data_IF_742480134648
#
_entry.id   IF_742480134648
#
_cell.length_a   1.000
_cell.length_b   1.000
_cell.length_c   1.000
_cell.angle_alpha   90.00
_cell.angle_beta   90.00
_cell.angle_gamma   90.00
#
_symmetry.space_group_name_H-M   'P 1'
#
loop_
_entity.id
_entity.type
_entity.pdbx_description
1 polymer ?
#
# COMPACT_ATOMS: atom_id res chain seq x y z
N UNK A 1 61.59 21.97 -8.08
CA UNK A 1 62.42 20.84 -8.37
C UNK A 1 62.18 19.49 -7.06
N UNK A 2 62.08 18.64 -7.58
CA UNK A 2 62.22 17.27 -7.06
C UNK A 2 61.35 16.98 -6.23
N UNK A 3 60.45 16.55 -5.57
CA UNK A 3 60.27 15.20 -6.24
C UNK A 3 59.24 13.56 -5.49
N UNK A 4 58.20 13.38 -5.71
CA UNK A 4 58.22 11.60 -5.67
C UNK A 4 57.82 11.22 -3.95
N UNK A 5 57.31 9.28 -4.05
CA UNK A 5 56.10 9.90 -3.23
C UNK A 5 56.69 8.87 -2.54
N UNK A 6 56.03 9.17 -1.14
CA UNK A 6 55.92 7.74 0.25
C UNK A 6 54.82 7.32 -0.25
N UNK A 7 55.57 5.66 -0.40
CA UNK A 7 54.82 4.37 -1.15
C UNK A 7 53.85 3.90 0.26
N UNK A 8 52.79 3.65 -0.44
CA UNK A 8 51.81 2.53 0.36
C UNK A 8 52.43 0.86 0.66
N UNK A 9 52.81 0.77 1.45
CA UNK A 9 53.12 -0.58 1.97
C UNK A 9 52.15 -1.58 2.36
N UNK A 10 51.13 -1.76 2.45
CA UNK A 10 50.39 -3.01 2.75
C UNK A 10 51.04 -4.74 3.07
N UNK A 11 51.26 -5.52 3.78
CA UNK A 11 51.11 -6.44 3.59
C UNK A 11 50.28 -7.31 5.19
N UNK A 12 49.55 -8.12 5.62
CA UNK A 12 49.62 -9.63 4.50
C UNK A 12 47.86 -10.15 5.33
N UNK A 13 47.39 -10.41 4.27
CA UNK A 13 46.05 -11.85 4.09
C UNK A 13 46.23 -12.49 5.33
N UNK A 14 45.82 -12.53 6.25
CA UNK A 14 45.75 -13.66 6.77
C UNK A 14 44.85 -14.80 6.47
N UNK A 15 44.58 -15.64 5.33
CA UNK A 15 43.97 -16.78 5.10
C UNK A 15 43.59 -17.90 6.46
N UNK A 16 42.50 -17.48 6.93
CA UNK A 16 41.43 -18.15 8.05
C UNK A 16 40.35 -18.49 7.26
N UNK A 17 40.68 -20.34 6.67
CA UNK A 17 40.07 -21.05 6.28
C UNK A 17 39.35 -21.42 7.44
N UNK A 18 38.13 -21.80 7.52
CA UNK A 18 37.21 -22.59 8.17
C UNK A 18 36.95 -23.81 7.28
N UNK A 19 37.60 -24.91 8.34
CA UNK A 19 37.18 -26.14 8.10
C UNK A 19 36.25 -26.71 7.85
N UNK A 20 35.79 -27.71 6.39
CA UNK A 20 34.88 -28.12 6.14
C UNK A 20 34.60 -29.19 7.42
N UNK A 21 33.49 -29.11 8.19
CA UNK A 21 32.88 -29.91 9.16
C UNK A 21 31.54 -30.71 8.60
N UNK A 22 32.27 -32.25 8.44
CA UNK A 22 31.61 -33.46 7.76
C UNK A 22 30.16 -33.24 8.43
N UNK A 23 29.32 -32.96 8.21
CA UNK A 23 27.84 -33.45 8.04
C UNK A 23 27.54 -34.82 7.88
N UNK A 24 27.89 -35.97 8.85
CA UNK A 24 27.38 -36.54 8.24
C UNK A 24 25.73 -37.16 8.01
N UNK A 25 25.46 -37.32 6.65
CA UNK A 25 24.18 -37.65 6.60
C UNK A 25 23.80 -39.24 7.23
N UNK A 26 22.78 -38.84 8.22
CA UNK A 26 21.95 -40.04 8.67
C UNK A 26 20.63 -39.31 9.39
N UNK A 27 20.11 -40.22 9.01
CA UNK A 27 18.12 -40.37 9.69
C UNK A 27 17.46 -39.57 8.89
N UNK A 28 17.14 -40.52 7.55
CA UNK A 28 15.41 -40.19 6.74
C UNK A 28 14.30 -40.16 8.24
N UNK A 29 13.87 -39.47 8.70
CA UNK A 29 12.80 -38.95 9.39
C UNK A 29 11.78 -38.97 8.49
N UNK A 30 11.29 -40.34 9.18
CA UNK A 30 9.86 -40.89 8.05
C UNK A 30 8.89 -39.65 8.03
N UNK A 31 8.49 -39.41 7.41
CA UNK A 31 7.29 -38.19 6.98
C UNK A 31 6.30 -39.38 7.36
N UNK A 32 5.24 -39.43 8.38
CA UNK A 32 4.04 -39.52 8.28
C UNK A 32 3.20 -39.46 7.17
N UNK A 33 2.99 -40.46 6.43
CA UNK A 33 1.58 -40.53 5.40
C UNK A 33 0.34 -39.67 5.95
N UNK A 34 -0.28 -38.79 5.33
CA UNK A 34 -1.42 -37.75 5.67
C UNK A 34 -2.65 -38.85 5.73
N UNK A 35 -3.62 -38.49 6.38
CA UNK A 35 -4.78 -39.36 6.80
C UNK A 35 -5.44 -39.12 5.21
N UNK A 36 -6.08 -40.55 5.07
CA UNK A 36 -7.07 -40.70 3.67
C UNK A 36 -7.94 -39.88 3.49
N UNK A 37 -8.62 -39.57 2.82
CA UNK A 37 -9.98 -38.61 2.62
C UNK A 37 -10.95 -39.59 3.18
N UNK A 38 -11.51 -38.92 4.31
CA UNK A 38 -12.71 -39.00 4.50
C UNK A 38 -13.79 -39.65 3.54
N UNK A 39 -14.89 -40.62 3.35
CA UNK A 39 -15.89 -40.94 2.46
C UNK A 39 -16.93 -39.85 2.47
N UNK A 40 -17.22 -39.46 1.28
CA UNK A 40 -18.47 -38.82 0.85
C UNK A 40 -19.49 -39.37 1.32
N UNK A 41 -20.14 -38.22 2.44
CA UNK A 41 -21.52 -38.33 2.77
C UNK A 41 -22.51 -38.73 1.82
N UNK A 42 -23.26 -39.91 1.10
CA UNK A 42 -24.39 -39.81 -0.04
C UNK A 42 -25.62 -38.82 0.51
N UNK A 43 -25.33 -38.10 0.32
CA UNK A 43 -27.17 -36.96 0.31
C UNK A 43 -27.98 -37.94 0.03
N UNK A 44 -28.74 -38.96 0.54
CA UNK A 44 -30.21 -39.98 -0.65
C UNK A 44 -30.49 -38.48 -0.79
N UNK A 45 -31.35 -38.49 -1.68
CA UNK A 45 -32.01 -38.03 -2.12
C UNK A 45 -33.61 -37.99 -1.88
N UNK A 46 -34.21 -37.29 -0.85
CA UNK A 46 -35.34 -37.22 -0.12
C UNK A 46 -36.70 -36.45 -1.62
N UNK A 47 -37.47 -37.11 -1.51
CA UNK A 47 -38.58 -36.84 -2.84
C UNK A 47 -38.95 -35.36 -2.67
N UNK A 48 -39.23 -34.39 -3.98
CA UNK A 48 -39.53 -33.22 -3.52
C UNK A 48 -41.26 -33.53 -4.52
N UNK A 49 -42.10 -33.25 -2.73
CA UNK A 49 -43.43 -33.05 -2.83
C UNK A 49 -44.18 -32.52 -1.73
N UNK A 50 -43.34 -31.13 -1.18
CA UNK A 50 -43.61 -30.29 -0.18
C UNK A 50 -43.69 -28.95 -0.88
N UNK A 51 -44.35 -28.36 -1.70
CA UNK A 51 -44.54 -26.92 -1.80
C UNK A 51 -45.07 -26.40 -0.57
N UNK A 52 -44.60 -25.52 0.46
CA UNK A 52 -44.56 -24.12 1.20
C UNK A 52 -45.65 -23.30 0.45
N UNK A 53 -47.11 -23.90 1.08
CA UNK A 53 -48.23 -22.38 0.51
C UNK A 53 -47.45 -21.05 0.88
N UNK A 54 -47.24 -20.14 0.25
CA UNK A 54 -46.86 -18.90 0.16
C UNK A 54 -47.96 -17.77 0.61
N UNK A 55 -48.38 -17.42 2.09
CA UNK A 55 -48.97 -16.20 2.69
C UNK A 55 -48.07 -15.18 2.37
N UNK A 56 -49.17 -14.19 1.00
CA UNK A 56 -48.55 -13.27 0.30
C UNK A 56 -48.58 -12.06 1.72
N UNK A 57 -47.28 -11.90 2.56
CA UNK A 57 -47.31 -11.08 3.43
C UNK A 57 -47.12 -9.65 2.35
N UNK A 58 -47.98 -8.20 2.72
CA UNK A 58 -47.28 -7.17 1.76
C UNK A 58 -46.27 -6.29 2.39
N UNK A 59 -45.56 -6.02 1.24
CA UNK A 59 -44.40 -5.00 1.56
C UNK A 59 -44.53 -4.10 2.02
N UNK A 60 -43.41 -3.68 3.36
CA UNK A 60 -43.83 -1.99 3.38
C UNK A 60 -43.43 -1.50 2.60
N UNK A 61 -43.45 -0.16 2.48
CA UNK A 61 -43.35 0.43 1.11
C UNK A 61 -42.02 1.07 1.51
N UNK A 62 -41.17 1.03 1.66
CA UNK A 62 -39.85 2.01 1.48
C UNK A 62 -40.33 3.11 0.64
N UNK A 63 -39.76 4.47 1.01
CA UNK A 63 -39.70 5.51 0.07
C UNK A 63 -38.26 5.41 -0.38
N UNK A 64 -38.72 5.55 -1.79
CA UNK A 64 -37.80 5.82 -2.67
C UNK A 64 -36.36 6.68 -1.84
N UNK A 65 -35.06 6.67 -2.56
CA UNK A 65 -34.16 7.22 -2.20
C UNK A 65 -34.50 8.19 -3.17
N UNK A 66 -34.52 9.32 -2.54
CA UNK A 66 -35.04 10.87 -3.58
C UNK A 66 -33.51 11.17 -3.66
N UNK A 67 -32.94 10.54 -4.60
CA UNK A 67 -31.67 10.85 -4.97
C UNK A 67 -31.70 12.95 -5.30
N UNK A 68 -30.90 12.88 -4.13
CA UNK A 68 -30.76 14.45 -4.00
C UNK A 68 -29.66 14.46 -5.45
N UNK A 69 -30.19 15.18 -6.24
CA UNK A 69 -29.32 15.53 -7.67
C UNK A 69 -28.48 15.93 -6.96
N UNK A 70 -26.89 15.89 -6.61
CA UNK A 70 -25.91 16.73 -6.09
C UNK A 70 -25.30 17.61 -6.90
N UNK A 71 -25.99 18.96 -6.37
CA UNK A 71 -25.43 20.18 -7.09
C UNK A 71 -23.62 19.98 -7.74
N UNK A 72 -23.66 19.47 -8.64
CA UNK A 72 -22.45 19.54 -9.28
C UNK A 72 -21.95 20.95 -8.76
N UNK A 73 -21.15 21.01 -7.77
CA UNK A 73 -20.71 22.53 -7.41
C UNK A 73 -19.51 22.70 -8.98
N UNK A 74 -19.71 23.29 -9.66
CA UNK A 74 -18.60 23.90 -10.95
C UNK A 74 -17.58 23.67 -10.79
N UNK A 75 -16.45 23.18 -11.53
CA UNK A 75 -15.41 23.34 -11.59
C UNK A 75 -14.32 24.83 -11.60
N UNK A 76 -13.96 25.06 -10.23
CA UNK A 76 -13.14 26.54 -10.23
C UNK A 76 -12.07 26.12 -10.99
N UNK A 77 -11.64 27.09 -12.19
CA UNK A 77 -11.07 27.74 -13.40
C UNK A 77 -9.11 27.18 -12.67
N UNK A 78 -8.63 25.95 -12.30
CA UNK A 78 -7.20 25.56 -12.65
C UNK A 78 -6.49 25.75 -11.78
N UNK A 79 -6.17 25.54 -10.81
CA UNK A 79 -4.99 24.90 -9.94
C UNK A 79 -4.41 23.70 -10.48
N UNK A 80 -3.08 23.82 -11.60
CA UNK A 80 -2.46 23.51 -12.26
C UNK A 80 -1.50 21.47 -10.96
N UNK A 81 -2.26 21.83 -10.07
CA UNK A 81 -1.80 20.70 -9.11
C UNK A 81 -3.13 20.00 -8.64
N UNK A 82 -4.33 20.49 -8.67
CA UNK A 82 -5.34 19.63 -8.30
C UNK A 82 -5.48 18.21 -9.00
N UNK A 83 -5.69 17.21 -8.51
CA UNK A 83 -6.09 15.80 -8.87
C UNK A 83 -7.66 15.32 -8.22
N UNK A 84 -8.80 16.03 -9.25
CA UNK A 84 -9.96 15.91 -8.69
C UNK A 84 -10.54 14.70 -8.82
N UNK A 85 -9.74 13.28 -9.28
CA UNK A 85 -10.18 12.43 -8.96
C UNK A 85 -9.52 11.54 -7.14
N UNK A 86 -8.66 12.07 -6.63
CA UNK A 86 -7.83 12.03 -5.85
C UNK A 86 -8.63 12.35 -4.76
N UNK A 87 -8.66 13.50 -4.81
CA UNK A 87 -9.34 14.58 -3.46
C UNK A 87 -11.14 13.84 -3.32
N UNK A 88 -11.44 13.49 -4.61
CA UNK A 88 -13.28 13.46 -4.36
C UNK A 88 -13.23 11.48 -3.86
N UNK A 89 -12.41 10.80 -3.74
CA UNK A 89 -11.87 9.20 -3.31
C UNK A 89 -11.90 9.69 -1.86
N UNK A 90 -10.09 10.37 -1.57
CA UNK A 90 -10.49 10.53 -0.16
C UNK A 90 -11.71 11.13 0.50
N UNK A 91 -12.07 12.60 0.18
CA UNK A 91 -13.68 13.31 0.66
C UNK A 91 -14.23 11.79 1.29
N UNK A 92 -14.71 11.20 0.40
CA UNK A 92 -15.70 9.74 0.46
C UNK A 92 -15.03 8.90 1.26
N UNK A 93 -14.05 8.53 1.05
CA UNK A 93 -13.60 7.38 1.83
C UNK A 93 -13.43 7.77 3.42
N UNK A 94 -12.92 8.87 4.10
CA UNK A 94 -12.98 9.31 5.27
C UNK A 94 -14.24 10.34 5.75
N UNK A 95 -15.40 10.49 4.88
CA UNK A 95 -16.37 11.03 5.28
C UNK A 95 -15.95 12.79 5.77
N UNK A 96 -15.33 13.30 4.82
CA UNK A 96 -14.91 14.72 4.99
C UNK A 96 -16.01 15.86 4.20
N UNK A 97 -15.63 17.11 4.90
CA UNK A 97 -16.61 17.80 4.43
C UNK A 97 -15.49 18.39 3.41
N UNK A 98 -16.00 19.30 2.32
CA UNK A 98 -15.21 20.27 1.71
C UNK A 98 -14.48 21.01 2.14
N UNK A 99 -14.66 21.55 3.15
CA UNK A 99 -13.79 22.72 4.12
C UNK A 99 -12.90 21.88 4.64
N UNK A 100 -12.40 20.63 4.88
CA UNK A 100 -11.83 19.74 6.06
C UNK A 100 -10.24 19.61 4.68
N UNK A 101 -9.21 20.07 5.32
CA UNK A 101 -7.79 19.73 4.52
C UNK A 101 -7.76 18.24 5.05
N UNK A 102 -7.43 18.01 3.64
CA UNK A 102 -7.37 16.45 3.60
C UNK A 102 -5.58 16.28 3.68
N UNK A 103 -5.41 15.44 4.43
CA UNK A 103 -3.96 15.14 4.71
C UNK A 103 -3.68 13.98 5.66
N UNK A 104 -2.43 13.74 5.47
CA UNK A 104 -2.33 12.45 7.36
C UNK A 104 -2.97 13.06 8.27
N UNK A 105 -3.21 13.74 9.30
CA UNK A 105 -4.00 13.98 9.93
C UNK A 105 -5.53 13.73 9.94
N UNK A 106 -5.95 13.39 8.72
CA UNK A 106 -7.47 13.04 9.14
C UNK A 106 -7.55 11.73 9.18
N UNK A 107 -6.54 10.52 9.69
CA UNK A 107 -5.75 9.59 10.04
C UNK A 107 -6.47 9.31 11.60
N UNK A 108 -7.37 8.62 12.39
CA UNK A 108 -7.19 8.90 13.30
C UNK A 108 -5.63 8.29 14.71
N UNK A 109 -5.26 9.14 15.04
CA UNK A 109 -4.08 8.17 16.32
C UNK A 109 -4.32 6.88 16.40
N UNK A 110 -3.38 6.30 16.39
CA UNK A 110 -3.56 4.95 16.47
C UNK A 110 -2.64 4.48 17.95
N UNK A 111 -2.86 3.23 18.82
CA UNK A 111 -2.67 3.47 20.10
C UNK A 111 -1.25 3.21 20.22
N UNK A 112 -0.23 4.23 21.39
CA UNK A 112 0.82 4.24 21.19
C UNK A 112 1.65 2.90 21.19
N UNK A 113 2.73 3.53 19.88
CA UNK A 113 3.46 2.28 19.31
C UNK A 113 3.45 1.29 18.37
N UNK A 114 1.52 1.65 18.18
CA UNK A 114 0.81 1.00 17.01
C UNK A 114 0.94 1.40 15.94
N UNK A 115 0.94 0.37 14.71
CA UNK A 115 0.90 1.29 13.71
C UNK A 115 -0.53 1.48 13.30
N UNK A 116 -0.88 2.62 11.99
CA UNK A 116 -1.61 2.99 11.54
C UNK A 116 -2.72 1.96 11.19
N UNK A 117 -3.58 1.83 11.57
CA UNK A 117 -4.63 0.59 10.19
C UNK A 117 -5.04 1.18 9.05
N UNK A 118 -4.43 2.12 8.87
CA UNK A 118 -4.32 2.09 7.30
C UNK A 118 -3.35 1.81 6.47
N UNK A 119 -3.83 1.15 4.97
CA UNK A 119 -3.08 0.48 4.29
C UNK A 119 -2.33 1.38 3.64
N UNK A 120 -0.40 0.95 3.36
CA UNK A 120 0.19 2.21 2.86
C UNK A 120 -0.12 2.96 1.57
N UNK A 121 -0.85 1.81 0.72
CA UNK A 121 -1.42 3.07 -0.58
C UNK A 121 -2.08 4.20 -0.27
N UNK A 122 -3.04 4.29 1.13
CA UNK A 122 -3.95 4.85 1.40
C UNK A 122 -3.03 6.09 2.22
N UNK A 123 -2.06 5.58 2.98
CA UNK A 123 -1.10 6.32 3.53
C UNK A 123 -0.41 7.44 2.76
N UNK A 124 0.17 6.91 1.47
CA UNK A 124 0.56 7.05 0.31
C UNK A 124 0.15 8.37 -0.45
N UNK A 125 -1.43 8.22 -0.63
CA UNK A 125 -1.99 8.89 -1.48
C UNK A 125 -2.20 10.05 -0.70
N UNK A 126 -2.68 10.17 1.12
CA UNK A 126 -2.51 11.02 1.92
C UNK A 126 -1.25 12.10 1.74
N UNK A 127 -0.33 11.11 1.66
CA UNK A 127 0.79 12.07 2.00
C UNK A 127 1.19 13.12 1.09
N UNK A 128 0.81 12.51 -0.36
CA UNK A 128 1.16 13.29 -1.26
C UNK A 128 0.32 14.40 -1.93
N UNK A 129 -0.79 14.05 -1.58
CA UNK A 129 -2.35 14.95 -1.68
C UNK A 129 -1.86 16.43 -0.20
N UNK A 130 -1.44 16.14 0.52
CA UNK A 130 -1.04 16.87 1.92
C UNK A 130 0.00 17.76 1.64
N UNK A 131 0.91 17.47 0.16
CA UNK A 131 2.01 18.43 0.03
C UNK A 131 1.45 19.41 -1.01
N UNK A 132 2.13 20.46 -0.91
CA UNK A 132 1.89 21.78 -1.86
C UNK A 132 1.56 21.67 -3.15
N UNK A 133 2.28 20.89 -3.77
CA UNK A 133 2.55 20.73 -5.29
C UNK A 133 1.73 18.79 -5.66
N UNK A 134 0.99 18.39 -4.75
CA UNK A 134 0.36 16.83 -4.86
C UNK A 134 1.43 16.43 -5.58
N UNK A 135 2.82 16.50 -4.93
CA UNK A 135 3.97 15.14 -5.44
C UNK A 135 5.04 15.55 -4.47
N UNK A 136 5.51 14.05 -3.97
CA UNK A 136 6.63 14.24 -3.05
C UNK A 136 7.90 13.27 -3.29
N UNK A 137 8.58 13.41 -3.05
CA UNK A 137 9.66 12.11 -3.23
C UNK A 137 9.87 11.31 -2.22
N UNK A 138 10.38 10.13 -2.72
CA UNK A 138 10.20 8.96 -1.60
C UNK A 138 10.54 9.07 -0.40
N UNK A 139 11.96 10.10 -0.27
CA UNK A 139 12.70 10.45 1.10
C UNK A 139 11.19 11.05 1.52
N UNK A 140 10.31 12.32 1.01
CA UNK A 140 9.80 12.77 1.36
C UNK A 140 8.59 12.28 2.34
N UNK A 141 8.33 10.77 1.17
CA UNK A 141 6.71 10.37 1.82
C UNK A 141 7.60 9.21 3.42
N UNK A 142 8.64 9.08 3.51
CA UNK A 142 9.02 8.71 4.62
C UNK A 142 8.86 9.28 5.70
N UNK A 143 9.65 10.64 5.26
CA UNK A 143 9.34 11.82 6.64
C UNK A 143 8.09 11.96 6.74
N UNK A 144 7.35 12.12 5.85
CA UNK A 144 5.37 12.56 6.22
C UNK A 144 5.03 11.56 7.23
N UNK A 145 5.51 10.18 6.48
CA UNK A 145 5.04 9.60 7.92
C UNK A 145 5.61 9.57 9.06
N UNK A 146 6.69 9.26 9.41
CA UNK A 146 7.76 9.69 10.40
C UNK A 146 7.20 10.95 11.84
N UNK A 147 6.78 12.35 10.66
CA UNK A 147 6.62 13.35 11.10
C UNK A 147 5.01 13.08 11.56
N UNK A 148 4.17 12.28 11.20
CA UNK A 148 2.75 11.91 11.93
C UNK A 148 2.59 10.94 12.87
N UNK A 149 3.19 10.05 12.51
CA UNK A 149 2.96 8.58 13.72
C UNK A 149 4.01 8.39 14.16
N UNK A 150 4.00 7.89 15.71
CA UNK A 150 5.21 7.76 16.49
C UNK A 150 5.92 6.53 15.75
N UNK A 151 5.21 5.48 15.58
CA UNK A 151 5.65 3.91 15.00
C UNK A 151 6.49 3.90 14.05
N UNK A 152 6.72 5.22 13.25
CA UNK A 152 7.30 4.92 11.87
C UNK A 152 8.73 5.72 12.12
N UNK A 153 8.14 6.68 13.23
CA UNK A 153 9.77 7.40 13.88
C UNK A 153 10.44 6.79 15.02
N UNK A 154 10.09 5.88 15.57
CA UNK A 154 10.55 4.81 16.40
C UNK A 154 11.38 3.97 15.49
N UNK A 155 10.49 3.47 14.26
CA UNK A 155 11.14 2.16 13.60
C UNK A 155 11.86 2.66 12.04
N UNK A 156 12.35 4.36 12.28
CA UNK A 156 12.69 5.21 11.01
C UNK A 156 13.94 4.39 10.33
N UNK A 157 14.41 3.33 11.12
CA UNK A 157 16.05 2.63 10.35
C UNK A 157 15.01 0.87 10.07
N UNK A 158 14.19 0.37 10.36
CA UNK A 158 13.74 -0.88 9.55
C UNK A 158 13.60 -0.51 8.07
N UNK A 159 14.31 -1.25 7.60
CA UNK A 159 13.81 -1.49 6.24
C UNK A 159 12.16 -2.28 5.32
N UNK A 160 12.11 -3.16 6.27
CA UNK A 160 10.82 -4.17 6.03
C UNK A 160 9.90 -2.89 5.34
N UNK A 161 9.02 -2.01 6.71
CA UNK A 161 8.19 -1.21 6.40
C UNK A 161 8.67 0.07 4.94
N UNK A 162 9.62 0.48 4.94
CA UNK A 162 10.46 1.13 3.95
C UNK A 162 10.26 0.14 2.69
N UNK A 163 11.07 -0.87 2.53
CA UNK A 163 10.50 -1.78 1.11
C UNK A 163 8.76 -2.15 0.67
N UNK A 164 8.30 -2.27 2.35
CA UNK A 164 7.06 -2.45 1.65
C UNK A 164 6.40 -0.98 1.23
N UNK A 165 6.69 0.75 1.41
CA UNK A 165 6.23 1.65 0.78
C UNK A 165 6.80 1.50 -0.53
N UNK A 166 8.28 1.50 -1.15
CA UNK A 166 8.82 1.53 -1.93
C UNK A 166 8.04 0.36 -3.41
N UNK A 167 8.08 -0.78 -2.50
CA UNK A 167 6.73 -1.93 -3.23
C UNK A 167 5.97 -1.25 -3.68
N UNK A 168 4.48 -0.78 -3.01
CA UNK A 168 3.40 -0.17 -3.19
C UNK A 168 3.55 1.18 -4.09
N UNK A 169 4.23 1.60 -4.15
CA UNK A 169 4.66 3.08 -5.30
C UNK A 169 5.31 2.39 -6.94
N UNK A 170 5.44 0.81 -6.67
CA UNK A 170 5.64 0.43 -8.04
C UNK A 170 4.57 -1.01 -8.63
N UNK A 171 3.97 -1.20 -7.15
CA UNK A 171 2.69 -2.36 -7.58
C UNK A 171 1.48 -1.47 -7.95
N UNK A 172 1.33 -0.39 -7.69
CA UNK A 172 0.31 0.09 -7.48
C UNK A 172 0.44 1.30 -8.71
N UNK A 173 -0.43 0.98 -10.28
CA UNK A 173 -0.57 1.35 -11.27
C UNK A 173 -0.76 3.15 -10.63
N UNK A 174 -1.99 3.35 -10.06
CA UNK A 174 -2.33 4.94 -9.52
C UNK A 174 -0.65 5.74 -9.21
N UNK A 175 0.58 5.15 -8.81
CA UNK A 175 1.48 5.69 -8.51
C UNK A 175 2.25 5.75 -10.03
N UNK A 176 2.62 7.42 -9.57
CA UNK A 176 3.35 7.58 -11.79
C UNK A 176 4.47 8.34 -11.18
N UNK A 177 5.66 7.67 -11.40
CA UNK A 177 6.94 8.81 -11.23
C UNK A 177 6.93 9.81 -12.22
N UNK A 178 6.56 11.01 -11.92
CA UNK A 178 7.15 12.34 -12.03
C UNK A 178 8.76 12.47 -12.51
N UNK A 179 9.16 13.43 -13.59
CA UNK A 179 10.66 13.57 -13.61
C UNK A 179 11.19 14.89 -12.74
N UNK A 180 12.07 15.42 -11.75
CA UNK A 180 12.21 16.26 -11.61
C UNK A 180 12.57 17.71 -12.39
N UNK A 181 12.19 18.76 -12.14
CA UNK A 181 12.46 19.87 -13.31
C UNK A 181 14.37 19.84 -13.01
N UNK A 182 15.31 20.05 -14.16
CA UNK A 182 16.56 20.09 -13.94
C UNK A 182 17.20 21.10 -13.08
N UNK A 183 16.45 22.39 -12.51
CA UNK A 183 16.75 23.44 -11.83
C UNK A 183 16.77 23.24 -10.30
N UNK A 184 16.14 21.92 -9.93
CA UNK A 184 15.46 21.33 -8.60
C UNK A 184 16.86 20.01 -8.00
N UNK A 185 18.03 20.84 -8.25
CA UNK A 185 19.36 19.07 -7.69
C UNK A 185 18.28 18.74 -6.49
N UNK A 186 18.51 17.33 -6.56
CA UNK A 186 17.96 16.43 -5.18
C UNK A 186 17.88 15.23 -5.43
N UNK A 187 18.13 14.02 -5.08
CA UNK A 187 17.92 12.61 -5.24
C UNK A 187 16.49 12.40 -5.69
N UNK A 188 16.68 11.63 -6.52
CA UNK A 188 15.57 11.05 -6.73
C UNK A 188 14.55 11.58 -7.95
N UNK A 189 12.94 10.58 -7.91
CA UNK A 189 12.05 11.36 -8.74
C UNK A 189 10.62 11.74 -7.87
N UNK A 190 9.96 12.65 -8.24
CA UNK A 190 8.63 12.64 -7.83
C UNK A 190 8.18 11.50 -8.00
N UNK A 191 7.11 11.33 -7.11
CA UNK A 191 5.94 10.21 -6.85
C UNK A 191 4.23 11.35 -6.62
N UNK A 192 3.84 10.99 -7.69
CA UNK A 192 2.16 11.77 -8.12
C UNK A 192 1.29 10.56 -7.91
N UNK A 193 -0.11 10.77 -8.04
CA UNK A 193 -1.41 9.83 -8.36
C UNK A 193 -1.89 10.36 -9.46
N UNK A 194 -2.26 9.05 -10.24
CA UNK A 194 -2.69 9.32 -11.77
C UNK A 194 -3.93 8.34 -11.77
N UNK A 195 -4.93 8.58 -11.44
CA UNK A 195 -6.43 7.67 -12.03
C UNK A 195 -6.59 7.80 -13.34
N UNK A 196 -5.98 8.32 -14.10
CA UNK A 196 -6.19 7.99 -15.51
C UNK A 196 -6.06 6.97 -16.13
N UNK A 197 -5.36 5.91 -15.57
CA UNK A 197 -5.03 4.33 -15.83
C UNK A 197 -5.83 3.57 -15.15
N UNK A 198 -6.68 4.08 -14.14
CA UNK A 198 -7.45 2.99 -13.80
C UNK A 198 -6.94 2.33 -12.25
N UNK A 199 -7.86 2.19 -11.60
CA UNK A 199 -8.04 1.71 -10.00
C UNK A 199 -8.08 0.16 -10.29
N UNK A 200 -6.91 -0.42 -10.73
CA UNK A 200 -6.84 -2.02 -11.01
C UNK A 200 -5.35 -2.20 -11.18
N UNK A 201 -4.73 -3.04 -9.69
CA UNK A 201 -3.72 -3.84 -9.82
C UNK A 201 -3.80 -5.48 -10.68
N UNK A 202 -4.95 -4.97 -11.42
CA UNK A 202 -5.21 -6.33 -12.18
C UNK A 202 -4.43 -6.36 -13.60
N UNK A 203 -3.55 -6.91 -13.29
CA UNK A 203 -2.28 -7.39 -14.37
C UNK A 203 -3.48 -8.09 -15.55
N UNK A 204 -3.62 -8.23 -16.78
CA UNK A 204 -4.09 -9.55 -17.23
C UNK A 204 -3.45 -10.53 -16.98
N UNK A 205 -4.27 -11.65 -16.48
CA UNK A 205 -3.76 -12.98 -16.26
C UNK A 205 -3.50 -13.49 -17.76
N UNK A 206 -2.32 -13.59 -18.52
CA UNK A 206 -2.51 -14.13 -19.50
C UNK A 206 -2.94 -16.15 -19.60
N UNK A 207 -4.32 -16.15 -20.44
CA UNK A 207 -4.73 -17.43 -20.10
C UNK A 207 -4.03 -18.58 -21.28
#
# INVERSE_FOLDING_TARGET
MTGGPNATVVPLISSNVPQAGEFTRSERADIPLAPDPTPLVDFQARNLSDTPEYVEVPLPSFPSPRIRSASAASPTPGDPNEIPDLERELRRRFALSDDTPINLNVIPDPQPGEKPGQSYPTLIKLAIYGSPHKRLTLQGIFEALENRFEWFRNNRHDKAWQNSIRHNLSLNKVFVKVEKPITEPGKGMYWTVDYSQGEGNKRPRKR
#
